data_IF_292449487419
#
_entry.id   IF_292449487419
#
_cell.length_a   1.000
_cell.length_b   1.000
_cell.length_c   1.000
_cell.angle_alpha   90.00
_cell.angle_beta   90.00
_cell.angle_gamma   90.00
#
_symmetry.space_group_name_H-M   'P 1'
#
loop_
_entity.id
_entity.type
_entity.pdbx_description
1 polymer ?
#
# COMPACT_ATOMS: atom_id res chain seq x y z
N UNK A 1 45.51 20.07 10.37
CA UNK A 1 45.38 18.98 10.10
C UNK A 1 44.40 17.99 11.07
N UNK A 2 43.23 18.19 11.45
CA UNK A 2 42.21 17.27 12.27
C UNK A 2 41.56 16.75 11.96
N UNK A 3 41.47 15.67 13.11
CA UNK A 3 40.67 13.75 12.53
C UNK A 3 39.23 14.45 11.67
N UNK A 4 38.94 13.23 11.36
CA UNK A 4 37.44 13.90 10.18
C UNK A 4 36.23 13.64 10.86
N UNK A 5 35.55 14.74 11.01
CA UNK A 5 34.26 14.58 11.06
C UNK A 5 33.43 13.80 9.96
N UNK A 6 33.72 12.11 10.45
CA UNK A 6 32.78 11.73 9.45
C UNK A 6 30.87 11.73 9.12
N UNK A 7 30.70 12.63 8.03
CA UNK A 7 29.51 12.84 7.88
C UNK A 7 28.98 11.75 7.45
N UNK A 8 27.91 11.14 8.84
CA UNK A 8 27.48 9.92 8.14
C UNK A 8 26.10 11.14 6.97
N UNK A 9 27.13 10.51 5.62
CA UNK A 9 26.40 10.72 4.44
C UNK A 9 24.76 9.90 4.91
N UNK A 10 23.64 10.55 4.84
CA UNK A 10 22.26 9.87 5.01
C UNK A 10 22.18 8.96 3.48
N UNK A 11 22.23 7.72 3.51
CA UNK A 11 22.72 7.11 2.05
C UNK A 11 21.80 7.32 1.05
N UNK A 12 22.28 7.66 0.26
CA UNK A 12 21.49 8.48 -0.99
C UNK A 12 21.09 6.99 -1.21
N UNK A 13 19.53 6.40 -1.18
CA UNK A 13 19.17 5.25 -0.90
C UNK A 13 18.66 4.86 -2.61
N UNK A 14 19.62 4.34 -3.56
CA UNK A 14 19.37 4.15 -4.93
C UNK A 14 17.95 2.79 -5.20
N UNK A 15 17.08 3.49 -5.31
CA UNK A 15 15.97 3.19 -6.74
C UNK A 15 15.31 1.19 -6.70
N UNK A 16 15.53 0.49 -5.51
CA UNK A 16 14.94 -0.35 -5.49
C UNK A 16 13.88 -0.57 -3.71
N UNK A 17 12.70 -1.18 -4.22
CA UNK A 17 11.83 -1.12 -3.16
C UNK A 17 10.57 -0.58 -2.96
N UNK A 18 9.02 -0.34 -3.26
CA UNK A 18 8.60 0.48 -2.73
C UNK A 18 8.77 0.77 -0.71
N UNK A 19 9.20 1.40 -0.18
CA UNK A 19 9.61 1.85 1.18
C UNK A 19 8.43 1.34 1.80
N UNK A 20 8.08 0.69 2.65
CA UNK A 20 7.00 0.01 3.60
C UNK A 20 6.27 1.55 3.99
N UNK A 21 5.23 1.93 3.51
CA UNK A 21 4.33 3.57 4.14
C UNK A 21 5.10 3.57 5.26
N UNK A 22 5.36 2.92 6.52
CA UNK A 22 5.29 2.66 7.58
C UNK A 22 6.34 3.67 8.17
N UNK A 23 7.52 2.73 7.36
CA UNK A 23 9.03 3.21 7.57
C UNK A 23 9.15 4.88 7.02
N UNK A 24 8.42 5.28 5.77
CA UNK A 24 8.77 6.52 5.47
C UNK A 24 7.64 7.31 6.56
N UNK A 25 6.51 6.93 7.17
CA UNK A 25 5.71 7.54 8.12
C UNK A 25 6.41 8.03 9.15
N UNK A 26 7.26 7.25 9.67
CA UNK A 26 8.28 7.04 11.08
C UNK A 26 9.06 8.55 10.49
N UNK A 27 9.82 8.41 9.39
CA UNK A 27 11.09 9.48 9.30
C UNK A 27 10.48 10.59 8.81
N UNK A 28 9.31 10.81 7.82
CA UNK A 28 8.65 11.72 7.84
C UNK A 28 7.95 12.59 9.10
N UNK A 29 6.93 11.77 9.80
CA UNK A 29 6.44 12.29 10.70
C UNK A 29 7.19 12.65 12.03
N UNK A 30 8.50 12.12 12.43
CA UNK A 30 9.16 12.64 12.92
C UNK A 30 9.89 14.12 12.75
N UNK A 31 10.22 14.26 11.63
CA UNK A 31 10.29 15.69 10.92
C UNK A 31 9.22 16.62 11.22
N UNK A 32 8.36 15.63 11.17
CA UNK A 32 6.90 17.02 11.31
C UNK A 32 7.00 17.27 12.64
N UNK A 33 6.66 16.47 13.62
CA UNK A 33 6.62 16.50 15.27
C UNK A 33 7.81 17.74 15.47
N UNK A 34 9.20 17.14 15.10
CA UNK A 34 10.19 18.12 16.08
C UNK A 34 10.18 19.44 15.31
N UNK A 35 9.97 19.69 13.94
CA UNK A 35 9.48 20.79 13.05
C UNK A 35 8.27 21.70 13.80
N UNK A 36 7.19 21.12 14.39
CA UNK A 36 5.91 21.42 15.17
C UNK A 36 6.29 21.83 16.22
N UNK A 37 6.67 21.01 17.58
CA UNK A 37 7.63 21.17 18.51
C UNK A 37 8.32 22.89 18.44
N UNK A 38 9.44 22.72 17.68
CA UNK A 38 10.22 24.48 17.11
C UNK A 38 9.53 25.29 16.85
N UNK A 39 8.56 25.21 16.35
CA UNK A 39 7.40 26.31 15.81
C UNK A 39 6.67 26.84 16.87
N UNK A 40 6.13 25.57 17.69
CA UNK A 40 5.29 26.31 19.11
C UNK A 40 6.29 27.07 19.99
N UNK A 41 7.20 26.48 19.84
CA UNK A 41 8.43 26.96 21.02
C UNK A 41 8.45 28.62 20.49
N UNK A 42 9.47 28.68 19.57
CA UNK A 42 9.92 29.54 19.16
C UNK A 42 9.06 30.71 18.31
N UNK A 43 8.53 30.21 17.19
CA UNK A 43 7.44 31.01 16.32
C UNK A 43 6.25 31.13 16.87
N UNK A 44 5.53 30.71 17.74
CA UNK A 44 4.20 31.20 18.44
C UNK A 44 3.45 30.44 17.35
N UNK A 45 3.57 28.99 16.30
CA UNK A 45 2.68 28.82 15.60
C UNK A 45 2.16 27.63 15.40
N UNK A 46 1.07 27.06 15.57
CA UNK A 46 0.81 25.34 15.33
C UNK A 46 1.30 25.01 13.85
N UNK A 47 1.33 23.94 13.30
CA UNK A 47 1.71 23.54 12.27
C UNK A 47 0.99 22.02 11.88
N UNK A 48 0.12 21.56 12.73
CA UNK A 48 -0.26 20.07 13.25
C UNK A 48 -1.63 19.74 13.20
N UNK A 49 -2.56 20.30 12.35
CA UNK A 49 -3.53 20.34 11.81
C UNK A 49 -3.96 20.11 10.20
N UNK A 50 -3.00 19.21 9.49
CA UNK A 50 -3.44 18.83 7.99
C UNK A 50 -4.21 17.57 8.07
N UNK A 51 -5.31 17.68 7.23
CA UNK A 51 -5.97 16.74 7.19
C UNK A 51 -5.68 16.00 5.64
N UNK A 52 -5.77 14.98 5.19
CA UNK A 52 -5.62 14.38 3.70
C UNK A 52 -6.00 14.98 2.64
N UNK A 53 -5.52 15.19 1.63
CA UNK A 53 -6.24 15.99 0.40
C UNK A 53 -7.40 14.85 -0.28
N UNK A 54 -8.07 15.35 -0.79
CA UNK A 54 -9.43 14.80 -1.42
C UNK A 54 -8.84 14.32 -2.66
N UNK A 55 -7.66 14.57 -2.90
CA UNK A 55 -7.35 14.00 -4.47
C UNK A 55 -6.45 13.03 -3.60
N UNK A 56 -6.50 11.63 -4.42
CA UNK A 56 -5.85 10.19 -3.58
C UNK A 56 -4.64 10.35 -3.72
N UNK A 57 -3.87 10.62 -5.00
CA UNK A 57 -2.23 10.66 -5.49
C UNK A 57 -1.90 11.68 -4.40
N UNK A 58 -2.30 12.72 -4.44
CA UNK A 58 -1.90 13.30 -3.16
C UNK A 58 -1.67 13.36 -2.29
N UNK A 59 -2.69 12.37 -1.46
CA UNK A 59 -3.09 12.44 -0.09
C UNK A 59 -2.30 11.02 -0.15
N UNK A 60 -1.67 10.24 -0.91
CA UNK A 60 -1.10 8.85 -0.78
C UNK A 60 0.56 9.49 -0.34
N UNK A 61 0.99 10.54 -1.46
CA UNK A 61 2.13 10.85 -1.65
C UNK A 61 2.65 11.85 0.19
N UNK A 62 1.71 12.80 0.38
CA UNK A 62 0.95 13.52 1.66
C UNK A 62 1.42 12.74 3.32
N UNK A 63 0.30 11.32 3.02
CA UNK A 63 0.02 10.99 4.31
C UNK A 63 1.23 10.21 4.80
N UNK A 64 2.08 9.60 4.53
CA UNK A 64 3.64 9.99 5.43
C UNK A 64 3.62 10.68 6.31
N UNK A 65 3.53 12.30 5.89
CA UNK A 65 3.79 13.12 6.34
C UNK A 65 2.59 13.45 7.74
N UNK A 66 1.27 13.20 7.38
CA UNK A 66 0.44 13.34 8.30
C UNK A 66 0.13 12.57 9.00
N UNK A 67 -0.38 11.06 8.50
CA UNK A 67 -0.27 10.08 9.93
C UNK A 67 0.64 9.25 10.26
N UNK A 68 2.34 9.85 10.18
CA UNK A 68 3.08 9.81 11.02
C UNK A 68 3.35 10.88 11.84
N UNK A 69 3.24 12.09 11.18
CA UNK A 69 2.95 12.78 12.73
C UNK A 69 2.03 12.58 13.99
N UNK A 70 0.73 12.20 13.12
CA UNK A 70 -0.04 11.99 13.52
C UNK A 70 0.11 10.70 15.33
N UNK A 71 0.81 9.56 14.33
CA UNK A 71 1.52 8.39 15.03
C UNK A 71 2.46 8.65 16.00
N UNK A 72 3.59 9.59 15.57
CA UNK A 72 4.79 10.04 16.40
C UNK A 72 4.15 10.49 17.83
N UNK A 73 3.65 11.77 17.62
CA UNK A 73 3.14 12.80 18.69
C UNK A 73 2.29 12.20 19.67
N UNK A 74 1.24 11.00 18.95
CA UNK A 74 0.51 10.09 19.97
C UNK A 74 1.66 9.21 21.10
N UNK A 75 2.45 9.07 20.35
CA UNK A 75 3.65 8.52 21.35
C UNK A 75 4.68 8.81 22.04
N UNK A 76 5.47 9.85 22.01
CA UNK A 76 6.39 10.87 22.16
C UNK A 76 5.95 12.14 23.13
N UNK A 77 6.08 12.08 24.43
CA UNK A 77 5.70 13.75 25.08
C UNK A 77 7.28 14.66 24.78
N UNK A 78 8.26 14.38 24.57
CA UNK A 78 9.09 15.47 24.01
C UNK A 78 10.18 15.23 22.55
N UNK A 79 10.84 15.71 21.77
CA UNK A 79 11.90 15.48 20.64
C UNK A 79 12.96 14.54 21.16
N UNK A 80 13.09 14.68 22.07
CA UNK A 80 14.49 13.44 22.68
C UNK A 80 13.46 12.18 23.06
N UNK A 81 12.44 11.47 22.49
CA UNK A 81 11.79 10.42 22.87
C UNK A 81 11.58 9.71 21.40
N UNK A 82 11.76 10.70 20.45
CA UNK A 82 11.27 10.29 18.86
C UNK A 82 12.76 9.51 18.75
N UNK A 83 14.15 9.16 18.77
CA UNK A 83 14.68 8.58 18.88
C UNK A 83 14.28 7.05 19.42
N UNK A 84 13.87 6.99 19.97
CA UNK A 84 13.59 5.56 20.79
C UNK A 84 12.52 5.33 19.67
N UNK A 85 11.64 5.75 19.04
CA UNK A 85 10.53 5.13 17.80
C UNK A 85 11.76 4.17 17.02
N UNK A 86 12.64 4.96 16.70
CA UNK A 86 13.38 4.01 15.64
C UNK A 86 13.77 2.24 16.16
N UNK A 87 14.57 2.37 17.41
CA UNK A 87 14.81 1.11 18.29
C UNK A 87 13.74 0.40 17.94
N UNK A 88 12.94 0.50 17.55
CA UNK A 88 11.40 -0.13 17.38
C UNK A 88 10.34 0.27 16.72
N UNK A 89 10.38 0.48 15.40
CA UNK A 89 9.27 0.96 14.26
C UNK A 89 8.37 0.34 13.85
N UNK A 90 6.65 0.83 14.08
CA UNK A 90 6.06 -0.03 13.32
C UNK A 90 6.18 -0.41 11.82
N UNK A 91 6.11 -1.84 11.58
CA UNK A 91 6.15 -2.17 10.10
C UNK A 91 4.63 -1.94 9.47
N UNK A 92 3.94 -1.99 9.48
CA UNK A 92 2.50 -2.18 8.62
C UNK A 92 1.94 -0.62 8.41
N UNK A 93 1.17 0.05 7.62
CA UNK A 93 0.47 1.13 7.69
C UNK A 93 -0.58 1.13 8.91
N UNK A 94 -1.59 -0.19 9.08
CA UNK A 94 -2.21 0.00 9.83
C UNK A 94 -2.24 -0.22 10.70
N UNK A 95 -0.66 -0.07 11.88
CA UNK A 95 -0.46 0.73 13.04
C UNK A 95 0.09 1.70 13.19
N UNK A 96 0.42 2.30 11.98
CA UNK A 96 0.59 3.84 11.46
C UNK A 96 -1.23 4.79 11.86
N UNK A 97 -1.65 4.07 11.05
CA UNK A 97 -3.27 4.57 11.01
C UNK A 97 -4.02 4.52 12.18
N UNK A 98 -3.79 3.49 13.29
CA UNK A 98 -5.01 3.49 13.81
C UNK A 98 -4.20 3.80 15.20
N UNK A 99 -2.74 3.89 15.20
CA UNK A 99 -1.88 4.46 16.32
C UNK A 99 -1.89 2.97 17.22
N UNK A 100 -1.10 2.15 16.88
CA UNK A 100 -1.19 0.85 17.16
C UNK A 100 0.76 0.86 17.82
N UNK A 101 1.18 -0.53 18.93
CA UNK A 101 2.38 -0.37 19.22
C UNK A 101 3.04 -1.14 18.06
N UNK A 102 4.18 -1.06 18.15
CA UNK A 102 4.84 -1.72 17.43
C UNK A 102 5.10 -3.23 17.71
N UNK A 103 5.05 -4.04 16.46
CA UNK A 103 4.69 -4.87 16.62
C UNK A 103 3.23 -5.66 17.28
N UNK A 104 2.18 -4.97 17.68
CA UNK A 104 0.90 -5.27 18.23
C UNK A 104 0.31 -6.38 17.25
N UNK A 105 0.72 -6.03 15.78
CA UNK A 105 -0.27 -6.55 14.70
C UNK A 105 1.05 -6.40 13.39
N UNK A 106 1.81 -7.17 13.45
CA UNK A 106 2.63 -7.54 12.53
C UNK A 106 2.13 -8.35 11.18
N UNK A 107 2.24 -7.95 10.25
CA UNK A 107 1.43 -8.48 9.21
C UNK A 107 1.72 -9.95 9.23
N UNK A 108 0.60 -10.69 9.16
CA UNK A 108 0.05 -12.05 9.03
C UNK A 108 1.26 -12.68 7.86
N UNK A 109 1.51 -14.06 8.77
CA UNK A 109 2.78 -14.74 7.69
C UNK A 109 1.89 -14.95 6.31
N UNK A 110 2.14 -14.76 5.44
CA UNK A 110 1.76 -14.81 4.11
C UNK A 110 3.01 -15.61 3.37
N UNK A 111 2.44 -16.95 2.89
CA UNK A 111 3.30 -17.97 2.34
C UNK A 111 3.13 -17.52 1.07
N UNK A 112 4.68 -17.33 0.07
CA UNK A 112 5.52 -17.08 -1.00
C UNK A 112 3.86 -17.29 -2.23
N UNK A 113 3.15 -16.04 -2.69
CA UNK A 113 2.92 -16.33 -4.48
C UNK A 113 4.20 -16.62 -4.92
N UNK A 114 4.09 -18.29 -5.29
CA UNK A 114 4.80 -18.71 -6.19
C UNK A 114 4.29 -18.21 -7.54
N UNK A 115 4.67 -17.30 -8.12
CA UNK A 115 4.18 -17.10 -9.39
C UNK A 115 5.32 -18.18 -10.47
N UNK A 116 5.16 -19.58 -10.12
CA UNK A 116 5.50 -20.48 -11.18
C UNK A 116 5.75 -20.06 -12.60
N UNK A 117 6.98 -19.94 -12.91
CA UNK A 117 6.88 -19.51 -14.18
C UNK A 117 6.52 -20.36 -15.59
N UNK A 118 5.21 -20.87 -15.39
CA UNK A 118 4.33 -21.72 -16.51
C UNK A 118 3.85 -20.95 -17.27
N UNK A 119 4.38 -19.67 -18.23
CA UNK A 119 4.17 -19.20 -19.08
C UNK A 119 3.12 -20.56 -20.02
N UNK A 120 1.93 -20.46 -20.24
CA UNK A 120 1.05 -21.18 -21.30
C UNK A 120 2.20 -20.84 -22.45
N UNK A 121 2.69 -21.89 -23.43
CA UNK A 121 3.56 -21.26 -24.50
C UNK A 121 2.85 -20.62 -25.58
N UNK A 122 1.85 -19.87 -25.50
CA UNK A 122 1.34 -19.21 -26.46
C UNK A 122 0.51 -17.61 -25.50
N UNK A 123 0.98 -18.08 -24.50
CA UNK A 123 0.87 -16.22 -23.67
C UNK A 123 1.86 -15.50 -22.91
N UNK A 124 2.44 -14.94 -23.19
CA UNK A 124 3.98 -14.51 -23.13
C UNK A 124 4.18 -13.32 -21.70
N UNK A 125 2.73 -13.83 -20.84
CA UNK A 125 3.37 -12.87 -19.30
C UNK A 125 4.32 -12.95 -18.66
N UNK A 126 5.60 -11.95 -18.51
CA UNK A 126 6.65 -12.11 -17.52
C UNK A 126 6.27 -11.54 -16.22
N UNK A 127 6.64 -11.93 -15.53
CA UNK A 127 6.60 -11.29 -13.56
C UNK A 127 7.71 -10.52 -13.62
N UNK A 128 7.57 -9.31 -13.63
CA UNK A 128 7.81 -7.85 -13.10
C UNK A 128 8.83 -7.25 -12.07
N UNK A 129 7.29 -8.14 -10.58
CA UNK A 129 7.84 -7.92 -9.41
C UNK A 129 6.56 -8.41 -8.56
N UNK A 130 6.99 -8.34 -7.01
CA UNK A 130 5.84 -8.35 -6.21
C UNK A 130 5.56 -7.52 -5.13
N UNK A 131 4.82 -6.40 -5.08
CA UNK A 131 5.43 -5.48 -4.04
C UNK A 131 4.42 -5.72 -2.61
N UNK A 132 4.07 -5.21 -1.65
CA UNK A 132 3.25 -4.91 -0.42
C UNK A 132 2.44 -3.62 -0.12
N UNK A 133 0.94 -3.10 -0.50
CA UNK A 133 0.71 -1.97 -0.40
C UNK A 133 0.67 -0.92 1.29
N UNK A 134 -0.15 -2.23 2.08
CA UNK A 134 -0.75 -2.34 3.02
C UNK A 134 -2.19 -1.46 3.58
N UNK A 135 -2.96 -1.58 4.41
CA UNK A 135 -4.26 -0.62 4.55
C UNK A 135 -4.21 0.73 4.18
N UNK A 136 -2.54 1.21 4.13
CA UNK A 136 -2.89 2.81 3.70
C UNK A 136 -3.19 2.97 1.80
N UNK A 137 -2.37 2.00 1.92
CA UNK A 137 -2.80 1.50 -0.09
C UNK A 137 -3.75 1.21 -0.36
N UNK A 138 -4.22 0.45 0.28
CA UNK A 138 -5.64 -0.21 0.12
C UNK A 138 -7.02 0.74 0.29
N UNK A 139 -6.91 1.63 1.01
CA UNK A 139 -7.79 3.16 1.55
C UNK A 139 -7.26 3.51 0.01
N UNK A 140 -6.37 4.25 -0.15
CA UNK A 140 -6.00 5.28 -1.29
C UNK A 140 -6.76 4.73 -2.93
N UNK A 141 -6.06 3.24 -2.63
CA UNK A 141 -6.53 2.43 -3.76
C UNK A 141 -8.15 2.70 -4.03
N UNK A 142 -8.99 2.53 -2.92
CA UNK A 142 -10.61 2.53 -2.84
C UNK A 142 -11.08 4.14 -3.01
N UNK A 143 -10.40 5.00 -2.79
CA UNK A 143 -10.82 6.21 -2.62
C UNK A 143 -10.47 6.82 -4.25
N UNK A 144 -9.95 6.09 -4.90
CA UNK A 144 -9.54 6.64 -6.39
C UNK A 144 -11.67 6.64 -7.42
N UNK A 145 -12.21 5.69 -6.70
CA UNK A 145 -13.49 5.97 -7.00
C UNK A 145 -14.81 5.63 -6.40
N UNK A 146 -14.84 5.33 -4.67
CA UNK A 146 -15.43 5.36 -3.96
C UNK A 146 -15.23 6.46 -2.62
N UNK A 147 -16.12 6.62 -2.42
CA UNK A 147 -16.04 7.73 -1.26
C UNK A 147 -15.44 7.61 -0.26
N UNK A 148 -14.54 8.31 0.52
CA UNK A 148 -13.57 8.22 1.16
C UNK A 148 -13.96 7.59 2.44
N UNK A 149 -15.13 7.55 3.40
CA UNK A 149 -15.68 6.72 4.34
C UNK A 149 -15.65 5.20 3.78
N UNK A 150 -16.17 4.93 2.57
CA UNK A 150 -16.54 3.37 2.30
C UNK A 150 -14.97 2.95 1.79
N UNK A 151 -14.45 3.64 1.31
CA UNK A 151 -12.96 3.12 1.08
C UNK A 151 -11.84 2.68 2.11
N UNK A 152 -12.28 3.71 3.79
CA UNK A 152 -11.85 3.20 4.83
C UNK A 152 -12.25 2.22 5.43
N UNK A 153 -13.66 2.20 5.94
CA UNK A 153 -14.06 0.87 6.25
C UNK A 153 -13.62 -0.48 5.44
N UNK A 154 -13.77 -0.35 4.51
CA UNK A 154 -12.92 -1.32 3.50
C UNK A 154 -11.44 -1.61 3.39
N UNK A 155 -10.92 -0.89 4.30
CA UNK A 155 -9.17 -1.25 4.04
C UNK A 155 -9.23 -1.72 5.56
N UNK A 156 -9.93 -1.39 6.46
CA UNK A 156 -9.69 -1.75 8.21
C UNK A 156 -9.52 -3.20 7.99
N UNK A 157 -8.76 -3.52 9.49
CA UNK A 157 -8.77 -5.04 9.94
C UNK A 157 -7.80 -5.38 8.56
N UNK A 158 -6.79 -4.86 7.54
CA UNK A 158 -5.80 -5.46 7.22
C UNK A 158 -4.75 -6.83 7.35
N UNK A 159 -4.92 -7.46 7.25
CA UNK A 159 -3.85 -8.55 7.53
C UNK A 159 -2.52 -8.43 7.30
N UNK A 160 -2.42 -8.90 5.70
CA UNK A 160 -1.31 -8.86 4.70
C UNK A 160 -2.04 -8.61 3.42
N UNK A 161 -1.02 -8.31 2.38
CA UNK A 161 -1.16 -8.13 1.10
C UNK A 161 -0.04 -8.77 0.26
N UNK A 162 -0.33 -8.96 -1.23
CA UNK A 162 0.54 -9.17 -2.14
C UNK A 162 0.48 -8.30 -3.74
N UNK A 163 0.19 -7.73 -4.09
CA UNK A 163 0.77 -7.56 -5.79
C UNK A 163 1.62 -7.69 -6.64
N UNK A 164 1.62 -8.56 -7.48
CA UNK A 164 2.07 -9.49 -8.03
C UNK A 164 2.01 -8.90 -9.70
N UNK A 165 3.04 -7.94 -10.06
CA UNK A 165 2.80 -7.23 -11.62
C UNK A 165 3.56 -8.42 -12.70
N UNK A 166 2.88 -8.20 -13.58
CA UNK A 166 2.97 -8.97 -14.96
C UNK A 166 3.26 -8.30 -15.64
N UNK A 167 3.95 -8.53 -17.10
CA UNK A 167 4.32 -7.72 -18.18
C UNK A 167 4.06 -8.50 -19.13
N UNK A 168 3.54 -7.96 -20.60
CA UNK A 168 3.40 -8.32 -21.91
C UNK A 168 3.41 -7.67 -22.86
N UNK A 169 3.80 -7.46 -24.07
CA UNK A 169 4.26 -6.63 -24.99
C UNK A 169 3.03 -5.72 -26.00
N UNK A 170 2.01 -5.84 -24.56
CA UNK A 170 0.93 -5.48 -24.97
C UNK A 170 -0.02 -4.32 -23.63
N UNK A 171 0.67 -4.20 -22.41
CA UNK A 171 0.48 -4.16 -21.42
C UNK A 171 0.81 -4.93 -20.10
N UNK A 172 0.09 -4.07 -19.06
CA UNK A 172 0.74 -4.92 -17.45
C UNK A 172 -1.05 -5.90 -17.08
N UNK A 173 -0.70 -6.44 -16.06
CA UNK A 173 -1.43 -7.28 -15.45
C UNK A 173 -0.77 -7.35 -14.27
N UNK A 174 -2.21 -7.69 -13.30
CA UNK A 174 -2.00 -8.13 -12.01
C UNK A 174 -2.51 -9.10 -11.51
N UNK A 175 -2.23 -9.46 -9.94
CA UNK A 175 -3.01 -10.11 -9.30
C UNK A 175 -2.31 -9.65 -7.72
N UNK A 176 -3.85 -9.26 -7.02
CA UNK A 176 -3.71 -8.32 -5.76
C UNK A 176 -4.14 -9.54 -4.76
N UNK A 177 -3.40 -10.31 -3.86
CA UNK A 177 -3.92 -11.30 -3.07
C UNK A 177 -4.28 -10.45 -1.87
N UNK A 178 -5.10 -11.04 -0.96
CA UNK A 178 -4.92 -9.92 0.24
C UNK A 178 -5.64 -10.68 1.22
N UNK A 179 -5.20 -10.77 2.57
CA UNK A 179 -5.34 -11.27 3.96
C UNK A 179 -6.26 -10.02 5.01
N UNK A 180 -7.09 -10.80 5.43
CA UNK A 180 -7.78 -10.08 6.39
C UNK A 180 -8.39 -10.30 8.17
N UNK A 181 -7.93 -9.48 8.89
CA UNK A 181 -8.22 -9.99 10.35
C UNK A 181 -9.63 -10.97 10.55
N UNK A 182 -10.35 -10.28 10.10
CA UNK A 182 -11.35 -11.67 10.32
C UNK A 182 -12.34 -11.71 8.72
N UNK A 183 -13.04 -12.68 8.84
CA UNK A 183 -14.01 -12.43 7.52
C UNK A 183 -15.07 -11.50 7.00
N UNK A 184 -15.23 -10.79 7.86
CA UNK A 184 -16.33 -10.00 8.21
C UNK A 184 -15.31 -8.72 6.90
N UNK A 185 -14.15 -8.79 7.74
CA UNK A 185 -13.28 -7.50 7.06
C UNK A 185 -13.09 -7.71 5.61
N UNK A 186 -13.15 -9.20 5.41
CA UNK A 186 -12.79 -9.58 3.94
C UNK A 186 -14.29 -9.07 3.20
N UNK A 187 -15.16 -9.43 4.15
CA UNK A 187 -16.21 -9.35 3.16
C UNK A 187 -16.92 -7.77 2.41
N UNK A 188 -15.95 -7.00 3.50
CA UNK A 188 -16.49 -5.56 3.09
C UNK A 188 -15.33 -4.58 2.34
N UNK A 189 -14.41 -5.70 2.00
CA UNK A 189 -13.21 -5.48 1.30
C UNK A 189 -13.62 -6.17 0.03
N UNK A 190 -14.20 -7.28 -0.22
CA UNK A 190 -14.98 -7.59 -1.32
C UNK A 190 -15.58 -7.09 -2.10
N UNK A 191 -16.72 -6.73 -1.28
CA UNK A 191 -18.25 -6.03 -1.98
C UNK A 191 -17.60 -4.73 -2.52
N UNK A 192 -17.18 -3.44 -1.30
CA UNK A 192 -15.95 -2.43 -1.79
C UNK A 192 -15.04 -2.40 -3.36
N UNK A 193 -14.24 -3.60 -3.40
CA UNK A 193 -14.01 -3.95 -4.43
C UNK A 193 -14.74 -4.27 -6.08
N UNK A 194 -16.07 -4.99 -5.25
CA UNK A 194 -16.76 -4.68 -6.91
C UNK A 194 -17.40 -3.58 -6.97
N UNK A 195 -18.08 -3.08 -5.79
CA UNK A 195 -18.55 -1.47 -6.35
C UNK A 195 -17.40 -0.97 -6.99
N UNK A 196 -15.90 -0.71 -6.29
CA UNK A 196 -15.09 -0.19 -7.07
C UNK A 196 -14.50 -0.74 -8.71
N UNK A 197 -14.86 -1.70 -9.10
CA UNK A 197 -14.95 -2.26 -10.71
C UNK A 197 -16.09 -2.28 -11.19
N UNK A 198 -16.96 -1.93 -10.70
CA UNK A 198 -18.58 -1.19 -11.58
C UNK A 198 -18.29 0.50 -11.50
N UNK A 199 -17.84 1.08 -10.85
CA UNK A 199 -17.90 2.47 -10.65
C UNK A 199 -16.77 2.80 -11.71
N UNK A 200 -17.23 3.77 -12.91
CA UNK A 200 -16.37 4.55 -13.51
C UNK A 200 -14.62 4.55 -13.34
N UNK A 201 -14.14 4.53 -13.97
CA UNK A 201 -12.60 5.05 -13.76
C UNK A 201 -12.92 6.81 -13.74
N UNK A 202 -11.83 7.28 -12.59
CA UNK A 202 -11.84 8.64 -12.22
C UNK A 202 -11.61 9.14 -13.99
N UNK A 203 -12.42 10.48 -13.48
CA UNK A 203 -11.77 11.35 -15.18
C UNK A 203 -10.62 11.85 -14.32
N UNK A 204 -10.09 11.98 -15.61
CA UNK A 204 -8.48 12.14 -15.94
C UNK A 204 -8.05 12.89 -15.00
N UNK A 205 -6.98 12.04 -14.21
CA UNK A 205 -5.95 12.04 -13.09
C UNK A 205 -5.92 13.97 -13.12
N UNK A 206 -5.90 14.47 -11.81
CA UNK A 206 -6.48 15.63 -11.52
C UNK A 206 -5.09 16.45 -12.17
N UNK A 207 -5.54 17.44 -13.19
CA UNK A 207 -4.79 18.69 -13.84
C UNK A 207 -3.99 19.77 -12.64
N UNK A 208 -3.61 19.23 -11.68
CA UNK A 208 -3.05 20.36 -10.55
C UNK A 208 -1.59 20.01 -11.84
N UNK A 209 -1.22 21.87 -11.36
CA UNK A 209 -0.13 22.09 -11.92
C UNK A 209 1.02 21.68 -11.07
N UNK A 210 0.58 20.68 -9.74
CA UNK A 210 1.71 20.38 -8.91
C UNK A 210 2.32 19.10 -9.43
N UNK A 211 3.36 18.83 -9.85
CA UNK A 211 4.32 17.54 -9.82
C UNK A 211 3.86 16.53 -8.93
N UNK A 212 2.35 16.38 -8.92
CA UNK A 212 1.70 15.42 -8.63
C UNK A 212 2.25 13.93 -8.70
N UNK A 213 2.98 12.95 -7.93
CA UNK A 213 4.07 12.35 -8.19
C UNK A 213 2.90 11.59 -8.98
N UNK A 214 3.43 10.55 -10.24
CA UNK A 214 2.45 9.59 -10.91
C UNK A 214 2.21 8.71 -10.37
N UNK A 215 0.82 8.25 -9.94
CA UNK A 215 0.21 7.63 -8.90
C UNK A 215 1.34 5.92 -9.68
N UNK A 216 2.49 5.96 -9.60
CA UNK A 216 3.10 4.86 -9.84
C UNK A 216 2.41 3.39 -8.69
N UNK A 217 2.03 3.82 -7.91
CA UNK A 217 1.22 2.64 -6.94
C UNK A 217 0.01 2.43 -7.69
N UNK A 218 -0.74 3.28 -8.08
CA UNK A 218 -1.88 3.04 -8.91
C UNK A 218 -1.80 2.28 -10.36
N UNK A 219 -0.34 2.93 -10.59
CA UNK A 219 -0.20 1.92 -12.24
C UNK A 219 0.92 0.63 -11.62
N UNK A 220 1.09 0.32 -9.71
CA UNK A 220 1.42 -0.83 -9.66
C UNK A 220 0.30 -1.37 -9.64
N UNK A 221 -0.93 -0.82 -9.13
CA UNK A 221 -2.20 -1.77 -8.70
C UNK A 221 -3.06 -2.16 -9.94
N UNK A 222 -2.49 -1.26 -10.45
CA UNK A 222 -4.53 -1.41 -11.59
C UNK A 222 -3.60 -0.77 -12.73
N UNK A 223 -2.52 -0.30 -13.39
CA UNK A 223 -2.30 -0.54 -15.05
C UNK A 223 -2.80 0.85 -15.04
N UNK A 224 -2.81 1.01 -16.55
CA UNK A 224 -3.42 1.97 -17.08
C UNK A 224 -5.28 1.19 -16.50
N UNK A 225 -6.19 2.15 -16.25
CA UNK A 225 -7.59 2.14 -16.45
C UNK A 225 -8.29 2.05 -17.29
N UNK A 226 -7.81 2.85 -18.31
CA UNK A 226 -8.89 2.80 -19.31
C UNK A 226 -9.02 1.39 -19.79
N UNK A 227 -10.06 0.37 -19.28
CA UNK A 227 -9.97 -0.43 -20.12
C UNK A 227 -9.65 -1.63 -19.76
N UNK A 228 -8.46 -1.69 -18.06
CA UNK A 228 -8.14 -2.99 -17.06
C UNK A 228 -9.98 -3.16 -16.73
N UNK A 229 -10.29 -4.59 -17.04
CA UNK A 229 -11.21 -5.52 -16.17
C UNK A 229 -10.64 -5.75 -15.05
N UNK A 230 -11.59 -5.72 -14.25
CA UNK A 230 -11.75 -6.55 -12.38
C UNK A 230 -12.06 -8.09 -12.45
N UNK A 231 -11.59 -9.23 -11.91
CA UNK A 231 -12.13 -10.04 -11.24
C UNK A 231 -11.77 -10.19 -9.69
N UNK A 232 -12.69 -10.34 -9.12
CA UNK A 232 -13.19 -10.48 -7.55
C UNK A 232 -13.57 -11.88 -7.62
N UNK A 233 -12.65 -12.75 -6.23
CA UNK A 233 -12.77 -13.72 -5.89
C UNK A 233 -12.34 -14.04 -4.29
N UNK A 234 -13.29 -14.86 -3.42
CA UNK A 234 -12.74 -15.47 -2.64
C UNK A 234 -12.43 -16.56 -2.01
N UNK A 235 -10.99 -16.29 -1.86
CA UNK A 235 -10.05 -17.65 -2.15
C UNK A 235 -10.02 -18.52 -0.78
N UNK A 236 -10.14 -17.66 0.49
CA UNK A 236 -10.05 -17.99 1.91
C UNK A 236 -11.31 -17.33 2.41
N UNK A 237 -11.72 -17.79 3.67
CA UNK A 237 -12.36 -17.41 5.17
C UNK A 237 -12.02 -15.62 5.14
N UNK A 238 -11.01 -15.43 4.96
CA UNK A 238 -10.23 -14.16 5.61
C UNK A 238 -9.18 -13.89 4.21
N UNK A 239 -9.29 -14.03 2.90
CA UNK A 239 -8.49 -14.24 1.97
C UNK A 239 -9.48 -13.62 0.65
N UNK A 240 -8.90 -12.80 -0.16
CA UNK A 240 -9.55 -12.22 -1.18
C UNK A 240 -8.82 -11.67 -2.67
N UNK A 241 -8.71 -12.54 -3.70
CA UNK A 241 -7.65 -12.23 -4.88
C UNK A 241 -8.68 -11.37 -5.88
N UNK A 242 -7.89 -10.48 -6.26
CA UNK A 242 -8.59 -9.15 -7.01
C UNK A 242 -7.37 -9.21 -8.46
N UNK A 243 -8.51 -10.30 -9.30
CA UNK A 243 -7.31 -10.31 -11.23
C UNK A 243 -7.89 -9.18 -11.79
N UNK A 244 -6.23 -8.06 -12.74
CA UNK A 244 -6.18 -6.57 -13.34
C UNK A 244 -5.67 -7.14 -14.31
N UNK A 245 -6.74 -7.33 -15.41
CA UNK A 245 -5.81 -7.59 -16.87
C UNK A 245 -6.97 -8.06 -17.91
N UNK A 246 -6.46 -8.44 -19.11
CA UNK A 246 -7.98 -8.59 -19.97
C UNK A 246 -8.12 -10.07 -19.72
N UNK A 247 -9.45 -10.49 -20.04
CA UNK A 247 -10.12 -11.58 -19.81
C UNK A 247 -9.43 -12.99 -19.77
N UNK A 248 -8.39 -13.46 -20.88
CA UNK A 248 -7.62 -14.42 -21.17
C UNK A 248 -6.28 -14.28 -19.73
N UNK A 249 -5.99 -13.36 -19.21
CA UNK A 249 -5.10 -13.07 -18.32
C UNK A 249 -6.03 -13.76 -16.80
N UNK A 250 -7.11 -13.21 -16.98
CA UNK A 250 -7.96 -13.57 -15.41
C UNK A 250 -8.64 -14.81 -15.61
N UNK A 251 -9.01 -15.45 -16.65
CA UNK A 251 -8.94 -16.87 -16.80
C UNK A 251 -7.76 -17.78 -16.18
N UNK A 252 -7.40 -17.39 -16.71
CA UNK A 252 -5.35 -18.11 -16.51
C UNK A 252 -5.28 -18.15 -15.08
N UNK A 253 -5.46 -17.18 -14.00
CA UNK A 253 -5.23 -16.79 -13.20
C UNK A 253 -6.03 -18.06 -12.18
N UNK A 254 -5.09 -19.03 -11.75
CA UNK A 254 -5.42 -20.22 -10.49
C UNK A 254 -4.90 -20.23 -9.01
N UNK A 255 -5.79 -20.10 -8.47
CA UNK A 255 -5.62 -20.07 -7.07
C UNK A 255 -5.59 -21.02 -6.42
N UNK A 256 -4.79 -22.22 -5.61
CA UNK A 256 -4.58 -23.21 -4.72
C UNK A 256 -3.47 -23.01 -3.40
N UNK A 257 -5.14 -23.31 -2.71
CA UNK A 257 -4.36 -22.58 -1.18
C UNK A 257 -3.37 -23.89 -0.83
N UNK A 258 -2.77 -23.67 0.17
CA UNK A 258 -1.45 -24.36 0.46
C UNK A 258 -1.67 -24.18 2.13
N UNK A 259 -1.93 -25.15 2.75
CA UNK A 259 -2.23 -25.38 4.27
C UNK A 259 -2.68 -24.19 4.85
N UNK A 260 -2.77 -24.16 5.84
CA UNK A 260 -3.21 -23.59 6.43
C UNK A 260 -2.19 -21.28 7.21
N UNK A 261 -1.48 -21.56 5.80
CA UNK A 261 -0.55 -20.56 6.29
C UNK A 261 -0.58 -19.76 4.58
N UNK A 262 -1.24 -20.33 3.29
CA UNK A 262 -0.97 -19.23 2.39
C UNK A 262 -1.31 -19.67 0.95
N UNK A 263 -1.28 -18.93 -0.50
CA UNK A 263 -1.79 -19.59 -1.37
C UNK A 263 -0.96 -19.44 -2.60
N UNK A 264 -0.88 -20.38 -3.91
CA UNK A 264 -0.14 -20.49 -4.85
C UNK A 264 -1.14 -20.18 -6.06
N UNK A 265 -0.62 -19.07 -6.67
CA UNK A 265 -1.49 -18.08 -7.60
C UNK A 265 -0.34 -18.52 -8.95
N UNK A 266 -0.99 -19.22 -9.90
CA UNK A 266 -0.41 -19.53 -11.42
C UNK A 266 -1.37 -18.93 -12.50
N UNK A 267 -0.83 -18.77 -13.40
CA UNK A 267 -1.13 -18.15 -14.57
C UNK A 267 -0.96 -19.11 -16.00
N UNK A 268 -1.88 -20.09 -16.13
CA UNK A 268 -1.55 -20.88 -17.13
C UNK A 268 -2.92 -21.67 -17.61
N UNK A 269 -3.22 -22.35 -18.32
CA UNK A 269 -4.38 -23.52 -19.03
C UNK A 269 -4.65 -24.22 -17.54
N UNK A 270 -5.95 -24.36 -17.22
CA UNK A 270 -6.25 -24.96 -16.09
C UNK A 270 -5.79 -27.01 -16.49
N UNK A 271 -5.60 -27.18 -15.22
CA UNK A 271 -5.54 -29.04 -15.62
C UNK A 271 -6.61 -29.54 -16.00
#
# INVERSE_FOLDING_TARGET
>A
PGPGVGGHCIPYYPQFLLTQFATDAIIEGSAEYVQGAYAEQYLGQSTSDRDLPSDPGYAYFIGRYVEGERYVSARVDSVGEVVDLWETPPNTSEQILHGLAPRSEAPTPFAAVAATKHLASDATWKFDGASRIGEFGTMITLRTRLPGERARTAAAGWGNDRVVTFEHAGGNAFVWLTDWDTAADADEFEEATREFAAAPPADEAPRSNRRAPDLRFARIVWGDQAGAEIDVRRVGDEAVLVAIGPDRFRDAVAVTERDDIGFDVRIGPPE
#
